data_IF_229118534381
#
_entry.id   IF_229118534381
#
_cell.length_a   1.000
_cell.length_b   1.000
_cell.length_c   1.000
_cell.angle_alpha   90.00
_cell.angle_beta   90.00
_cell.angle_gamma   90.00
#
_symmetry.space_group_name_H-M   'P 1'
#
loop_
_entity.id
_entity.type
_entity.pdbx_description
1 polymer ?
#
# COMPACT_ATOMS: atom_id res chain seq x y z
N UNK A 1 25.23 14.90 -0.96
CA UNK A 1 24.43 13.68 -0.33
C UNK A 1 24.53 13.66 0.94
N UNK A 2 23.48 13.95 1.96
CA UNK A 2 23.09 13.94 3.62
C UNK A 2 23.61 12.49 3.30
N UNK A 3 24.86 12.32 4.61
CA UNK A 3 25.10 11.37 5.06
C UNK A 3 24.24 10.86 5.84
N UNK A 4 23.84 9.48 5.53
CA UNK A 4 22.22 8.66 6.40
C UNK A 4 22.74 7.61 8.08
N UNK A 5 21.97 8.67 8.77
CA UNK A 5 22.81 8.62 10.36
C UNK A 5 21.99 6.69 10.82
N UNK A 6 21.35 6.47 9.94
CA UNK A 6 20.28 5.21 10.62
C UNK A 6 21.27 3.51 9.78
N UNK A 7 21.71 2.81 10.39
CA UNK A 7 22.36 1.79 9.96
C UNK A 7 21.17 0.64 9.15
N UNK A 8 19.98 0.78 9.88
CA UNK A 8 18.63 -0.02 9.45
C UNK A 8 17.85 0.45 8.52
N UNK A 9 17.95 -0.64 7.64
CA UNK A 9 17.16 -0.08 6.28
C UNK A 9 15.99 0.65 6.59
N UNK A 10 15.69 1.64 5.89
CA UNK A 10 14.53 2.43 6.01
C UNK A 10 13.31 2.05 5.51
N UNK A 11 12.06 1.74 5.68
CA UNK A 11 11.20 1.08 5.09
C UNK A 11 9.85 2.83 4.75
N UNK A 12 9.29 2.60 4.01
CA UNK A 12 8.30 3.50 3.66
C UNK A 12 6.78 2.25 3.21
N UNK A 13 5.81 2.78 4.34
CA UNK A 13 4.40 2.01 3.71
C UNK A 13 3.38 2.44 3.03
N UNK A 14 2.67 2.10 2.25
CA UNK A 14 1.88 3.02 1.46
C UNK A 14 0.68 2.44 1.38
N UNK A 15 -0.35 2.76 1.44
CA UNK A 15 -1.55 1.89 1.66
C UNK A 15 -2.55 2.72 1.23
N UNK A 16 -3.20 2.00 -0.11
CA UNK A 16 -4.39 2.33 -1.09
C UNK A 16 -5.71 1.32 0.20
N UNK A 17 -6.55 2.58 1.08
CA UNK A 17 -7.57 1.93 1.63
C UNK A 17 -8.55 1.21 0.73
N UNK A 18 -9.08 1.98 -0.26
CA UNK A 18 -10.37 1.87 -1.38
C UNK A 18 -9.96 0.67 -1.35
N UNK A 19 -8.77 -0.02 -2.16
CA UNK A 19 -8.54 -1.40 -3.01
C UNK A 19 -8.46 -2.30 -1.95
N UNK A 20 -7.65 -2.19 -0.78
CA UNK A 20 -7.71 -2.90 0.26
C UNK A 20 -9.25 -3.09 1.06
N UNK A 21 -10.13 -2.35 1.10
CA UNK A 21 -11.31 -2.69 1.27
C UNK A 21 -12.20 -2.98 0.59
N UNK A 22 -12.06 -2.72 -1.11
CA UNK A 22 -12.64 -3.51 -1.88
C UNK A 22 -12.57 -5.14 -2.20
N UNK A 23 -11.35 -5.34 -1.95
CA UNK A 23 -10.49 -6.28 -2.36
C UNK A 23 -10.86 -7.48 -0.88
N UNK A 24 -11.33 -7.08 0.39
CA UNK A 24 -10.92 -7.72 1.71
C UNK A 24 -12.99 -8.20 1.56
N UNK A 25 -13.50 -7.14 1.27
CA UNK A 25 -15.02 -7.15 1.20
C UNK A 25 -15.43 -8.45 0.45
N UNK A 26 -15.28 -8.24 -0.85
CA UNK A 26 -15.84 -9.34 -2.07
C UNK A 26 -14.64 -10.54 -1.53
N UNK A 27 -13.62 -10.49 -1.28
CA UNK A 27 -13.10 -12.01 -1.16
C UNK A 27 -12.86 -12.73 -0.28
N UNK A 28 -12.84 -11.85 1.27
CA UNK A 28 -12.97 -12.33 2.40
C UNK A 28 -14.14 -12.29 3.44
N UNK A 29 -15.30 -11.26 3.47
CA UNK A 29 -15.90 -11.20 4.55
C UNK A 29 -15.32 -10.48 5.80
N UNK A 30 -13.89 -10.31 5.23
CA UNK A 30 -12.86 -9.32 6.48
C UNK A 30 -12.44 -8.52 6.73
N UNK A 31 -11.98 -7.76 7.67
CA UNK A 31 -11.46 -6.51 8.40
C UNK A 31 -9.99 -6.63 7.51
N UNK A 32 -9.24 -5.23 7.11
CA UNK A 32 -8.17 -5.44 6.90
C UNK A 32 -7.22 -4.83 8.21
N UNK A 33 -6.62 -6.18 8.62
CA UNK A 33 -5.20 -5.37 9.86
C UNK A 33 -3.87 -4.65 9.24
N UNK A 34 -4.50 -3.30 9.80
CA UNK A 34 -3.68 -2.15 9.26
C UNK A 34 -2.04 -2.24 10.14
N UNK A 35 -2.41 -2.58 11.55
CA UNK A 35 -1.21 -3.22 12.66
C UNK A 35 -0.58 -4.21 12.08
N UNK A 36 -0.99 -5.15 11.40
CA UNK A 36 -0.09 -6.55 10.65
C UNK A 36 0.30 -5.60 10.06
N UNK A 37 0.29 -5.35 9.08
CA UNK A 37 0.65 -4.43 7.73
C UNK A 37 1.96 -3.49 8.18
N UNK A 38 1.95 -2.86 9.29
CA UNK A 38 3.17 -1.76 10.14
C UNK A 38 4.02 -3.15 11.19
N UNK A 39 3.74 -4.14 11.49
CA UNK A 39 4.63 -5.30 11.56
C UNK A 39 5.09 -5.66 10.66
N UNK A 40 4.39 -6.40 9.68
CA UNK A 40 5.57 -6.56 8.38
C UNK A 40 6.50 -5.59 8.07
N UNK A 41 5.97 -4.00 7.68
CA UNK A 41 6.77 -3.77 6.79
C UNK A 41 8.23 -3.36 8.06
N UNK A 42 8.04 -3.61 9.08
CA UNK A 42 8.92 -2.94 10.30
C UNK A 42 9.84 -4.18 10.72
N UNK A 43 9.44 -5.58 10.15
CA UNK A 43 9.69 -6.99 10.25
C UNK A 43 11.64 -7.08 9.93
N UNK A 44 11.96 -7.87 10.23
CA UNK A 44 13.95 -7.99 10.05
C UNK A 44 14.42 -6.43 10.07
N UNK A 45 14.43 -6.36 11.36
CA UNK A 45 15.10 -4.90 12.03
C UNK A 45 14.84 -3.52 10.94
N UNK A 46 14.18 -3.69 10.28
CA UNK A 46 13.94 -2.41 9.48
C UNK A 46 13.07 -1.56 10.23
N UNK A 47 13.71 0.19 9.76
CA UNK A 47 12.97 1.32 10.64
C UNK A 47 12.54 1.84 10.10
N UNK A 48 10.72 2.18 10.30
CA UNK A 48 9.80 2.88 9.82
C UNK A 48 10.25 4.53 9.42
N UNK A 49 10.14 4.85 8.26
CA UNK A 49 10.72 6.14 7.98
C UNK A 49 9.12 6.98 7.45
N UNK A 50 8.16 5.83 7.39
CA UNK A 50 6.41 6.75 6.92
C UNK A 50 5.61 5.61 6.86
N UNK A 51 4.66 5.73 7.51
CA UNK A 51 3.19 4.85 6.83
C UNK A 51 2.52 5.93 6.61
N UNK A 52 2.04 6.20 5.25
CA UNK A 52 0.51 6.88 5.09
C UNK A 52 -0.54 6.05 4.23
N UNK A 53 -1.79 6.34 4.62
CA UNK A 53 -2.74 5.96 4.42
C UNK A 53 -3.48 6.95 3.91
N UNK A 54 -4.28 5.98 2.56
CA UNK A 54 -4.70 6.88 1.77
C UNK A 54 -6.24 6.73 1.85
N UNK A 55 -7.04 7.64 2.00
CA UNK A 55 -8.41 7.32 2.03
C UNK A 55 -9.22 8.19 1.33
N UNK A 56 -10.46 7.94 0.91
CA UNK A 56 -11.20 8.31 0.18
C UNK A 56 -12.33 8.75 0.88
N UNK A 57 -13.43 9.13 1.51
CA UNK A 57 -14.26 9.93 1.64
C UNK A 57 -15.35 10.70 0.83
N UNK A 58 -16.84 10.56 1.10
CA UNK A 58 -17.80 11.06 0.66
C UNK A 58 -17.76 12.48 1.35
N UNK A 59 -18.06 13.58 0.38
CA UNK A 59 -18.86 15.11 1.08
C UNK A 59 -19.96 14.28 2.12
N UNK A 60 -19.88 14.98 3.43
CA UNK A 60 -20.74 14.87 4.42
C UNK A 60 -20.70 13.24 5.39
N UNK A 61 -20.30 12.91 4.82
CA UNK A 61 -19.87 11.26 5.63
C UNK A 61 -19.21 11.20 6.26
N UNK A 62 -19.94 10.91 7.70
CA UNK A 62 -18.54 10.86 8.77
C UNK A 62 -18.47 9.13 9.15
N UNK A 63 -18.67 8.39 8.49
CA UNK A 63 -18.36 7.01 8.44
C UNK A 63 -17.38 6.78 8.29
N UNK A 64 -16.34 7.53 8.07
CA UNK A 64 -14.91 7.19 7.91
C UNK A 64 -14.32 8.04 8.84
N UNK A 65 -14.78 8.44 9.58
CA UNK A 65 -14.15 8.83 10.88
C UNK A 65 -13.76 7.53 11.71
N UNK A 66 -14.08 6.90 12.24
CA UNK A 66 -13.52 6.23 13.27
C UNK A 66 -12.30 5.50 12.70
N UNK A 67 -12.72 5.04 11.59
CA UNK A 67 -11.57 4.48 11.20
C UNK A 67 -10.11 5.00 10.42
N UNK A 68 -10.25 6.56 9.88
CA UNK A 68 -9.00 7.23 10.07
C UNK A 68 -8.88 7.92 11.77
N UNK A 69 -9.59 7.66 12.41
CA UNK A 69 -9.07 8.38 13.88
C UNK A 69 -8.15 6.84 14.07
N UNK A 70 -8.67 6.00 14.05
CA UNK A 70 -7.63 4.58 14.18
C UNK A 70 -6.40 4.30 13.79
N UNK A 71 -6.44 4.54 12.34
CA UNK A 71 -5.57 4.72 11.61
C UNK A 71 -3.91 5.76 11.59
N UNK A 72 -4.59 6.86 12.50
CA UNK A 72 -3.82 8.00 13.24
C UNK A 72 -3.18 7.37 14.66
N UNK A 73 -3.88 7.05 14.99
CA UNK A 73 -3.47 6.02 16.59
C UNK A 73 -2.54 5.04 16.48
N UNK A 74 -2.33 4.34 15.50
CA UNK A 74 -1.74 3.35 15.01
C UNK A 74 -0.07 3.84 14.31
N UNK A 75 -0.39 5.21 14.35
CA UNK A 75 1.00 6.16 13.39
C UNK A 75 0.82 6.15 11.86
N UNK A 76 -0.04 5.86 11.57
CA UNK A 76 0.02 6.34 9.99
C UNK A 76 -0.31 7.89 9.76
N UNK A 77 0.52 8.41 9.06
CA UNK A 77 -0.21 9.61 8.28
C UNK A 77 -1.09 9.34 7.17
N UNK A 78 -2.24 10.00 7.70
CA UNK A 78 -3.65 9.78 7.07
C UNK A 78 -4.11 10.51 5.99
N UNK A 79 -3.75 10.69 4.50
CA UNK A 79 -4.11 11.58 3.30
C UNK A 79 -5.59 11.41 2.94
N UNK A 80 -6.18 12.43 3.23
CA UNK A 80 -7.68 11.73 2.44
C UNK A 80 -8.09 13.23 1.51
N UNK A 81 -8.93 12.38 0.54
CA UNK A 81 -9.76 12.98 -0.33
C UNK A 81 -11.36 12.85 -0.22
N UNK A 82 -11.84 14.16 -0.75
CA UNK A 82 -13.51 13.87 -0.80
C UNK A 82 -13.74 13.43 -2.31
N UNK A 83 -14.64 12.27 -2.16
CA UNK A 83 -14.70 12.22 -3.94
C UNK A 83 -15.69 13.58 -4.43
N UNK A 84 -15.31 13.56 -5.60
CA UNK A 84 -15.77 14.92 -6.27
C UNK A 84 -16.86 14.12 -7.14
N UNK A 85 -18.10 15.12 -7.09
CA UNK A 85 -18.93 15.23 -8.55
C UNK A 85 -18.57 15.39 -9.82
N UNK A 86 -18.03 14.26 -10.80
CA UNK A 86 -17.73 14.71 -11.81
C UNK A 86 -18.12 15.15 -13.20
N UNK A 87 -19.37 14.04 -13.23
CA UNK A 87 -20.34 14.52 -14.21
C UNK A 87 -21.51 13.81 -14.07
N UNK A 88 -22.59 14.64 -14.34
CA UNK A 88 -23.84 13.72 -14.38
C UNK A 88 -24.38 12.91 -15.61
N UNK A 89 -24.32 11.78 -15.88
CA UNK A 89 -24.91 11.58 -17.23
C UNK A 89 -26.44 12.08 -17.76
N UNK A 90 -26.60 12.30 -18.97
CA UNK A 90 -27.89 12.66 -19.85
C UNK A 90 -28.86 11.88 -18.88
N UNK A 91 -28.37 10.46 -18.22
CA UNK A 91 -29.90 9.71 -17.02
C UNK A 91 -30.07 10.04 -15.97
N UNK A 92 -29.02 11.11 -15.46
CA UNK A 92 -29.39 11.60 -14.08
C UNK A 92 -28.42 10.82 -13.38
N UNK A 93 -27.69 10.03 -13.88
CA UNK A 93 -26.53 9.26 -12.95
C UNK A 93 -25.40 10.07 -12.69
N UNK A 94 -25.26 10.00 -11.28
CA UNK A 94 -23.52 11.11 -11.11
C UNK A 94 -22.77 9.94 -10.80
N UNK A 95 -22.07 10.26 -11.62
CA UNK A 95 -20.42 9.70 -11.65
C UNK A 95 -19.12 10.50 -10.88
N UNK A 96 -18.99 9.41 -9.89
CA UNK A 96 -17.97 9.75 -8.96
C UNK A 96 -16.15 9.65 -9.48
N UNK A 97 -15.71 10.26 -9.39
CA UNK A 97 -14.27 10.02 -9.78
C UNK A 97 -13.61 10.52 -8.58
N UNK A 98 -12.80 9.73 -7.95
CA UNK A 98 -11.64 9.70 -6.71
C UNK A 98 -10.80 8.46 -6.38
N UNK A 99 -9.27 8.01 -7.35
CA UNK A 99 -8.89 7.23 -6.43
C UNK A 99 -7.16 8.34 -6.13
N UNK A 100 -6.46 7.55 -5.79
CA UNK A 100 -5.43 7.91 -4.84
C UNK A 100 -4.11 7.55 -5.58
N UNK A 101 -4.19 6.78 -6.75
CA UNK A 101 -3.22 6.32 -8.00
C UNK A 101 -1.94 6.95 -7.62
N UNK A 102 -2.15 8.45 -8.12
CA UNK A 102 -1.13 9.35 -8.71
C UNK A 102 -0.66 9.69 -7.65
N UNK A 103 -1.56 10.19 -6.49
CA UNK A 103 -0.80 11.19 -5.16
C UNK A 103 -0.30 9.57 -4.39
N UNK A 104 -0.49 8.70 -4.78
CA UNK A 104 0.40 7.02 -4.41
C UNK A 104 1.96 7.24 -5.15
N UNK A 105 2.07 7.30 -6.20
CA UNK A 105 3.30 7.43 -7.05
C UNK A 105 3.93 8.85 -6.96
N UNK A 106 3.77 9.44 -6.29
CA UNK A 106 4.05 11.16 -6.18
C UNK A 106 4.42 10.93 -5.12
N UNK A 107 4.00 10.56 -3.90
CA UNK A 107 4.72 10.54 -2.27
C UNK A 107 5.74 9.47 -2.71
N UNK A 108 5.21 8.17 -3.28
CA UNK A 108 6.51 6.79 -2.95
C UNK A 108 7.39 7.65 -4.12
N UNK A 109 7.74 8.64 -5.43
CA UNK A 109 8.54 9.03 -6.02
C UNK A 109 9.76 9.94 -4.68
N UNK A 110 8.64 10.82 -4.19
CA UNK A 110 9.16 12.09 -3.75
C UNK A 110 9.78 11.59 -2.10
N UNK A 111 9.38 10.25 -1.49
CA UNK A 111 10.01 9.27 -0.93
C UNK A 111 11.43 8.93 -0.74
N UNK A 112 11.64 8.28 -2.32
CA UNK A 112 12.48 7.00 -2.42
C UNK A 112 13.89 7.20 -1.82
N UNK A 113 14.34 8.48 -2.07
CA UNK A 113 15.30 9.10 -1.64
C UNK A 113 15.81 8.90 -0.35
N UNK A 114 15.36 8.45 0.57
CA UNK A 114 15.34 8.11 2.37
C UNK A 114 14.76 6.62 2.52
N UNK A 115 14.06 6.49 1.51
CA UNK A 115 13.69 4.74 1.85
C UNK A 115 14.55 3.39 0.57
N UNK A 116 14.56 2.40 1.84
CA UNK A 116 15.28 0.96 1.16
C UNK A 116 14.23 0.35 0.51
N UNK A 117 13.14 0.12 1.53
CA UNK A 117 12.00 -0.76 1.27
C UNK A 117 10.89 -0.57 1.29
N UNK A 118 10.02 0.00 -0.01
CA UNK A 118 8.32 0.41 -0.10
C UNK A 118 7.60 -0.71 0.25
N UNK A 119 6.60 -0.98 1.01
CA UNK A 119 5.61 -1.95 1.06
C UNK A 119 4.65 -1.13 0.88
N UNK A 120 3.39 -1.46 -0.10
CA UNK A 120 2.79 -1.19 -0.89
C UNK A 120 1.58 -1.70 -0.85
N UNK A 121 0.17 -1.87 0.07
CA UNK A 121 -0.71 -2.09 0.22
C UNK A 121 -1.86 -1.72 -1.04
N UNK A 122 -1.76 -2.82 -2.20
CA UNK A 122 -2.79 -2.45 -2.81
C UNK A 122 -3.01 -3.57 -3.71
N UNK A 123 -4.01 -4.01 -4.02
CA UNK A 123 -4.35 -5.47 -5.28
C UNK A 123 -4.01 -4.52 -6.97
N UNK A 124 -3.77 -3.24 -7.11
CA UNK A 124 -3.68 -2.55 -8.62
C UNK A 124 -2.66 -3.00 -9.06
N UNK A 125 -2.75 -3.06 -10.18
CA UNK A 125 -1.98 -3.49 -11.59
C UNK A 125 -1.20 -2.10 -11.72
N UNK A 126 -1.88 -1.40 -11.84
CA UNK A 126 -0.91 0.30 -12.45
C UNK A 126 -0.01 0.83 -11.39
N UNK A 127 0.51 0.54 -10.09
CA UNK A 127 1.45 0.14 -9.87
C UNK A 127 2.57 0.28 -10.37
N UNK A 128 2.22 -1.54 -11.34
CA UNK A 128 3.58 -2.23 -11.50
C UNK A 128 4.73 -0.77 -12.57
N UNK A 129 4.51 -0.20 -13.40
CA UNK A 129 5.28 0.48 -13.79
C UNK A 129 6.54 1.47 -12.76
N UNK A 130 5.63 2.01 -11.91
CA UNK A 130 6.39 2.48 -10.66
C UNK A 130 7.20 1.93 -9.79
N UNK A 131 6.78 0.63 -9.62
CA UNK A 131 7.71 -0.11 -9.08
C UNK A 131 8.63 -0.67 -9.72
N UNK A 132 8.81 -0.98 -10.98
CA UNK A 132 10.06 -1.43 -11.65
C UNK A 132 10.71 0.08 -12.00
N UNK A 133 10.39 1.32 -12.02
CA UNK A 133 11.24 2.61 -11.94
C UNK A 133 11.87 2.68 -10.47
N UNK A 134 11.35 1.86 -9.16
CA UNK A 134 11.89 2.15 -7.84
C UNK A 134 12.99 0.82 -7.87
N UNK A 135 12.83 0.18 -8.56
CA UNK A 135 13.86 -1.39 -8.62
C UNK A 135 14.80 -1.03 -9.27
N UNK A 136 15.03 -0.32 -10.23
CA UNK A 136 16.03 0.41 -11.23
C UNK A 136 16.58 1.22 -10.74
N UNK A 137 16.01 2.23 -9.26
CA UNK A 137 17.18 2.98 -8.10
C UNK A 137 17.52 2.71 -6.78
N UNK A 138 17.59 0.60 -7.32
CA UNK A 138 18.12 0.25 -6.14
C UNK A 138 17.12 0.25 -4.61
N UNK A 139 16.10 0.51 -5.25
CA UNK A 139 14.37 -0.03 -3.66
C UNK A 139 14.41 -1.47 -3.90
N UNK A 140 13.76 -2.21 -2.70
CA UNK A 140 13.30 -3.07 -2.24
C UNK A 140 11.54 -2.67 -2.61
N UNK A 141 10.72 -3.41 -3.40
CA UNK A 141 9.34 -3.25 -3.68
C UNK A 141 8.41 -3.98 -3.32
N UNK A 142 7.44 -4.25 -2.30
CA UNK A 142 7.01 -5.39 -1.32
C UNK A 142 5.12 -5.05 -1.65
N UNK A 143 4.69 -5.73 -2.71
CA UNK A 143 3.13 -5.86 -3.15
C UNK A 143 2.78 -6.47 -2.23
N UNK A 144 1.67 -5.89 -1.46
CA UNK A 144 0.72 -6.84 -0.38
C UNK A 144 -0.95 -6.38 -0.93
N UNK A 145 -1.43 -7.24 -1.50
CA UNK A 145 -2.68 -7.01 -2.21
C UNK A 145 -3.96 -7.26 -1.00
N UNK A 146 -3.56 -7.91 -0.10
CA UNK A 146 -5.00 -7.49 0.93
C UNK A 146 -4.01 -8.30 2.36
N UNK A 147 -3.86 -7.61 3.59
CA UNK A 147 -3.72 -7.93 4.64
C UNK A 147 -4.62 -8.70 5.96
N UNK A 148 -4.49 -9.82 6.15
CA UNK A 148 -5.62 -10.53 6.85
C UNK A 148 -5.31 -11.12 8.28
N UNK A 149 -5.83 -11.19 9.29
CA UNK A 149 -5.90 -11.04 10.33
C UNK A 149 -4.45 -11.61 10.95
N UNK A 150 -4.47 -12.85 10.41
CA UNK A 150 -3.36 -13.88 10.36
C UNK A 150 -2.83 -13.63 8.88
N UNK A 151 -1.84 -12.91 8.52
CA UNK A 151 -0.85 -13.38 7.28
C UNK A 151 -1.05 -14.89 7.06
N UNK A 152 -2.10 -15.44 6.53
CA UNK A 152 -2.39 -16.81 6.33
C UNK A 152 -1.11 -17.27 5.48
N UNK A 153 -0.77 -19.09 5.68
CA UNK A 153 0.69 -19.27 4.35
C UNK A 153 -0.04 -19.10 3.24
N UNK A 154 -0.47 -17.86 2.63
CA UNK A 154 -1.45 -17.69 1.42
C UNK A 154 -1.00 -16.34 1.29
N UNK A 155 -0.69 -15.17 2.24
CA UNK A 155 -0.39 -13.89 1.59
C UNK A 155 0.56 -13.76 0.38
N UNK A 156 0.25 -13.24 -0.82
CA UNK A 156 1.01 -13.08 -2.00
C UNK A 156 1.78 -11.50 -1.79
N UNK A 157 2.92 -12.35 -1.69
CA UNK A 157 3.68 -11.39 -1.38
C UNK A 157 4.89 -11.09 -2.73
N UNK A 158 4.37 -10.32 -3.69
CA UNK A 158 4.76 -9.86 -4.98
C UNK A 158 5.94 -9.83 -4.72
N UNK A 159 7.31 -10.13 -4.48
CA UNK A 159 8.61 -9.23 -5.06
C UNK A 159 8.68 -9.28 -6.45
N UNK A 160 8.91 -7.85 -6.55
CA UNK A 160 9.22 -7.17 -7.91
C UNK A 160 10.84 -7.11 -7.60
N UNK A 161 11.79 -8.11 -8.64
CA UNK A 161 12.92 -7.99 -8.26
C UNK A 161 13.37 -7.90 -9.89
N UNK A 162 13.97 -6.70 -10.22
CA UNK A 162 14.32 -6.64 -11.43
C UNK A 162 14.63 -7.61 -12.63
N UNK A 163 14.98 -9.18 -12.44
CA UNK A 163 15.07 -10.50 -12.91
C UNK A 163 14.10 -11.21 -12.55
N UNK A 164 13.26 -11.43 -11.52
CA UNK A 164 12.32 -12.14 -11.08
C UNK A 164 10.67 -11.95 -10.58
N UNK A 165 9.69 -12.39 -11.15
CA UNK A 165 8.41 -11.78 -10.21
C UNK A 165 8.54 -13.19 -9.04
N UNK A 166 9.08 -13.27 -7.89
CA UNK A 166 8.39 -14.11 -7.24
C UNK A 166 7.83 -13.65 -5.77
N UNK A 167 6.47 -14.78 -6.01
CA UNK A 167 5.50 -14.88 -4.86
C UNK A 167 6.12 -15.29 -3.21
N UNK A 168 6.19 -14.77 -2.61
CA UNK A 168 6.50 -16.11 -1.54
C UNK A 168 5.35 -15.63 -0.34
N UNK A 169 5.07 -17.12 0.12
CA UNK A 169 4.28 -17.17 1.15
C UNK A 169 4.72 -17.09 2.41
N UNK A 170 4.37 -15.81 3.27
CA UNK A 170 5.02 -16.02 4.33
C UNK A 170 4.51 -17.29 5.15
N UNK A 171 5.31 -18.43 5.54
CA UNK A 171 5.45 -19.85 6.32
C UNK A 171 6.27 -20.82 5.33
N UNK A 172 6.00 -20.76 4.08
CA UNK A 172 6.61 -21.87 3.55
C UNK A 172 8.28 -21.44 2.59
N UNK A 173 9.04 -22.35 2.71
CA UNK A 173 10.19 -22.18 2.09
C UNK A 173 9.75 -22.27 0.54
N UNK A 174 9.03 -22.35 -0.07
CA UNK A 174 8.84 -22.61 -1.52
C UNK A 174 8.81 -21.13 -2.29
N UNK A 175 9.82 -20.90 -2.85
CA UNK A 175 10.15 -19.33 -3.48
C UNK A 175 9.44 -19.92 -4.91
N UNK A 176 8.23 -19.98 -5.18
CA UNK A 176 7.94 -20.26 -6.87
C UNK A 176 8.56 -18.58 -7.77
N UNK A 177 9.55 -18.90 -8.00
CA UNK A 177 10.09 -17.50 -8.68
C UNK A 177 9.77 -17.89 -10.48
N UNK A 178 9.12 -17.28 -11.51
CA UNK A 178 9.05 -17.17 -12.23
C UNK A 178 9.80 -16.09 -12.88
N UNK A 179 11.17 -16.53 -14.06
CA UNK A 179 11.50 -15.57 -14.62
C UNK A 179 10.44 -15.30 -15.74
N UNK A 180 10.85 -13.85 -15.98
CA UNK A 180 9.87 -13.18 -17.14
C UNK A 180 10.31 -13.68 -18.63
#
# INVERSE_FOLDING_TARGET
MPQRLSLKPQVGIFVDTQNLYHSARDYYQRTVNFESLLRYGTADNRELFRAISYVVERESDTSAWPFIYKLSTLGYKVRRMTLQVHHTTDAGKIIWEGNWDFGIVADMVRLMDHLDVIVLGSGDGDFLDIAEVLMERGKRVEVIPIPTDHAPDNTVVRFVDGSTSCSRRTGSRTRACRRL
#
